data_IF_341113814081
#
_entry.id   IF_341113814081
#
_cell.length_a   1.000
_cell.length_b   1.000
_cell.length_c   1.000
_cell.angle_alpha   90.00
_cell.angle_beta   90.00
_cell.angle_gamma   90.00
#
_symmetry.space_group_name_H-M   'P 1'
#
loop_
_entity.id
_entity.type
_entity.pdbx_description
1 polymer ?
#
# COMPACT_ATOMS: atom_id res chain seq x y z
N UNK A 1 -7.89 -28.98 -38.49
CA UNK A 1 -7.47 -29.52 -37.08
C UNK A 1 -7.83 -28.45 -35.82
N UNK A 2 -8.30 -28.53 -35.10
CA UNK A 2 -9.80 -27.86 -33.94
C UNK A 2 -7.96 -27.11 -33.58
N UNK A 3 -8.61 -26.04 -32.79
CA UNK A 3 -7.94 -25.18 -31.71
C UNK A 3 -7.85 -25.99 -30.54
N UNK A 4 -6.49 -25.68 -30.12
CA UNK A 4 -6.13 -25.70 -28.34
C UNK A 4 -6.71 -24.95 -27.54
N UNK A 5 -7.41 -25.24 -26.32
CA UNK A 5 -7.56 -24.46 -25.48
C UNK A 5 -6.79 -23.21 -24.80
N UNK A 6 -5.32 -23.40 -24.91
CA UNK A 6 -4.36 -22.40 -24.93
C UNK A 6 -3.73 -21.70 -26.56
N UNK A 7 -4.64 -21.70 -27.45
CA UNK A 7 -4.40 -21.02 -28.44
C UNK A 7 -4.72 -19.82 -28.23
N UNK A 8 -3.48 -18.45 -28.85
CA UNK A 8 -3.78 -17.71 -28.86
C UNK A 8 -4.97 -16.84 -29.30
N UNK A 9 -5.85 -17.20 -29.90
CA UNK A 9 -6.52 -17.09 -30.62
C UNK A 9 -7.92 -16.71 -29.62
N UNK A 10 -8.34 -17.90 -28.96
CA UNK A 10 -9.11 -18.94 -28.49
C UNK A 10 -8.90 -17.84 -27.04
N UNK A 11 -7.98 -17.92 -26.37
CA UNK A 11 -7.53 -17.13 -25.09
C UNK A 11 -8.03 -15.52 -25.60
N UNK A 12 -7.97 -14.76 -26.58
CA UNK A 12 -7.58 -13.48 -27.00
C UNK A 12 -9.50 -13.49 -26.94
N UNK A 13 -10.34 -14.10 -27.23
CA UNK A 13 -11.74 -14.01 -27.51
C UNK A 13 -12.13 -14.05 -26.11
N UNK A 14 -11.73 -15.46 -25.46
CA UNK A 14 -12.03 -16.06 -24.13
C UNK A 14 -11.94 -13.88 -23.16
N UNK A 15 -10.55 -13.81 -23.33
CA UNK A 15 -10.41 -11.96 -22.96
C UNK A 15 -11.39 -11.01 -22.93
N UNK A 16 -11.80 -10.86 -24.45
CA UNK A 16 -12.58 -9.57 -24.68
C UNK A 16 -14.33 -10.22 -23.90
N UNK A 17 -14.47 -11.45 -24.19
CA UNK A 17 -15.76 -11.79 -23.41
C UNK A 17 -15.67 -11.64 -21.99
N UNK A 18 -14.74 -11.44 -20.96
CA UNK A 18 -14.86 -11.08 -19.96
C UNK A 18 -14.51 -9.46 -19.64
N UNK A 19 -13.82 -8.89 -20.36
CA UNK A 19 -13.43 -7.59 -19.77
C UNK A 19 -14.10 -6.80 -20.13
N UNK A 20 -14.87 -7.00 -21.68
CA UNK A 20 -16.14 -5.79 -22.54
C UNK A 20 -17.57 -5.33 -21.28
N UNK A 21 -17.77 -4.77 -21.08
CA UNK A 21 -18.59 -3.67 -20.48
C UNK A 21 -19.84 -4.37 -19.98
N UNK A 22 -20.66 -4.36 -21.87
CA UNK A 22 -21.49 -4.90 -22.35
C UNK A 22 -21.53 -6.58 -22.12
N UNK A 23 -21.28 -7.40 -21.67
CA UNK A 23 -21.16 -9.21 -21.77
C UNK A 23 -21.42 -9.25 -20.69
N UNK A 24 -22.51 -10.54 -20.71
CA UNK A 24 -22.95 -11.17 -19.59
C UNK A 24 -21.96 -11.38 -18.30
N UNK A 25 -20.53 -12.09 -18.69
CA UNK A 25 -19.96 -12.26 -17.80
C UNK A 25 -19.41 -11.13 -16.90
N UNK A 26 -19.76 -9.72 -18.10
CA UNK A 26 -18.76 -8.86 -16.91
C UNK A 26 -19.68 -8.17 -16.11
N UNK A 27 -21.10 -8.46 -16.13
CA UNK A 27 -22.16 -7.55 -15.92
C UNK A 27 -22.18 -8.69 -14.10
N UNK A 28 -22.36 -9.94 -14.81
CA UNK A 28 -22.56 -10.96 -13.35
C UNK A 28 -21.64 -11.13 -12.67
N UNK A 29 -20.60 -10.68 -13.02
CA UNK A 29 -18.88 -10.93 -11.88
C UNK A 29 -18.71 -8.87 -10.90
N UNK A 30 -18.92 -7.78 -11.65
CA UNK A 30 -19.26 -6.61 -11.64
C UNK A 30 -20.34 -6.75 -10.00
N UNK A 31 -21.70 -7.24 -10.53
CA UNK A 31 -22.92 -7.07 -9.71
C UNK A 31 -22.73 -8.17 -8.14
N UNK A 32 -21.49 -9.15 -8.25
CA UNK A 32 -21.20 -9.89 -7.52
C UNK A 32 -20.16 -8.85 -6.51
N UNK A 33 -19.22 -8.98 -7.07
CA UNK A 33 -18.48 -7.89 -6.73
C UNK A 33 -19.32 -6.99 -6.18
N UNK A 34 -20.03 -5.72 -6.48
CA UNK A 34 -20.60 -4.94 -5.62
C UNK A 34 -21.63 -5.47 -4.30
N UNK A 35 -22.33 -6.85 -4.75
CA UNK A 35 -22.68 -7.60 -3.30
C UNK A 35 -21.91 -7.51 -2.10
N UNK A 36 -20.80 -7.94 -2.73
CA UNK A 36 -19.62 -8.52 -1.69
C UNK A 36 -19.04 -7.54 -1.04
N UNK A 37 -18.74 -6.01 -1.77
CA UNK A 37 -18.39 -4.93 -1.01
C UNK A 37 -18.91 -4.38 -0.43
N UNK A 38 -20.25 -4.35 -0.37
CA UNK A 38 -21.69 -4.18 0.50
C UNK A 38 -21.75 -4.82 1.79
N UNK A 39 -21.57 -6.36 1.71
CA UNK A 39 -21.25 -7.19 3.10
C UNK A 39 -20.16 -6.75 3.85
N UNK A 40 -19.12 -6.43 2.85
CA UNK A 40 -17.81 -6.52 3.74
C UNK A 40 -17.78 -5.42 4.62
N UNK A 41 -18.49 -3.94 3.97
CA UNK A 41 -18.99 -2.80 4.98
C UNK A 41 -19.81 -2.95 5.67
N UNK A 42 -20.88 -3.90 5.52
CA UNK A 42 -22.08 -3.91 6.68
C UNK A 42 -21.18 -4.38 7.80
N UNK A 43 -20.63 -5.89 7.51
CA UNK A 43 -19.80 -6.30 8.62
C UNK A 43 -18.58 -5.76 9.36
N UNK A 44 -18.20 -4.98 8.48
CA UNK A 44 -17.25 -3.62 8.91
C UNK A 44 -17.73 -3.24 10.11
N UNK A 45 -18.43 -2.19 10.00
CA UNK A 45 -19.24 -1.52 10.71
C UNK A 45 -19.86 -2.46 11.93
N UNK A 46 -20.46 -3.76 11.69
CA UNK A 46 -21.28 -4.61 12.73
C UNK A 46 -20.25 -5.01 13.69
N UNK A 47 -18.80 -5.42 13.07
CA UNK A 47 -18.12 -6.15 14.02
C UNK A 47 -17.52 -5.12 15.30
N UNK A 48 -18.01 -3.58 15.47
CA UNK A 48 -17.53 -2.85 16.16
C UNK A 48 -18.38 -2.62 17.28
N UNK A 49 -19.48 -3.21 17.75
CA UNK A 49 -19.93 -2.80 19.22
C UNK A 49 -19.98 -3.29 20.82
N UNK A 50 -18.39 -2.38 20.44
CA UNK A 50 -17.63 -2.43 22.08
C UNK A 50 -16.25 -1.50 22.02
N UNK A 51 -16.34 -0.51 21.49
CA UNK A 51 -15.61 0.60 21.33
C UNK A 51 -15.46 2.44 20.69
N UNK A 52 -16.93 2.41 20.89
CA UNK A 52 -17.42 3.91 20.12
C UNK A 52 -17.48 4.59 21.62
N UNK A 53 -16.38 5.14 21.94
CA UNK A 53 -15.84 6.33 22.69
C UNK A 53 -16.53 7.66 21.72
N UNK A 54 -17.40 8.61 21.95
CA UNK A 54 -17.78 9.32 20.66
C UNK A 54 -16.94 10.51 20.32
N UNK A 55 -17.16 10.91 19.20
CA UNK A 55 -16.42 11.95 18.38
C UNK A 55 -15.30 11.66 17.32
N UNK A 56 -14.66 11.08 16.95
CA UNK A 56 -14.07 11.77 16.07
C UNK A 56 -14.61 11.51 14.37
N UNK A 57 -15.57 11.91 13.29
CA UNK A 57 -15.69 12.22 12.22
C UNK A 57 -14.38 11.96 11.53
N UNK A 58 -13.90 10.83 10.77
CA UNK A 58 -12.64 10.99 9.93
C UNK A 58 -13.59 11.61 8.44
N UNK A 59 -13.55 13.34 8.70
CA UNK A 59 -13.53 13.86 7.71
C UNK A 59 -12.93 13.80 6.73
N UNK A 60 -13.13 12.94 5.74
CA UNK A 60 -11.95 12.74 4.48
C UNK A 60 -12.34 14.30 4.27
N UNK A 61 -11.01 15.38 4.00
CA UNK A 61 -11.05 16.57 3.29
C UNK A 61 -11.16 16.02 2.00
N UNK A 62 -12.19 16.78 1.37
CA UNK A 62 -13.29 16.92 0.20
C UNK A 62 -12.17 17.72 -0.32
N UNK A 63 -11.29 17.87 -0.50
CA UNK A 63 -9.86 18.94 -0.78
C UNK A 63 -8.95 18.64 -1.75
N UNK A 64 -9.13 16.97 -1.93
CA UNK A 64 -8.06 15.83 -2.71
C UNK A 64 -9.01 15.51 -4.20
N UNK A 65 -9.59 16.04 -4.59
CA UNK A 65 -10.27 16.18 -6.41
C UNK A 65 -9.96 17.34 -6.55
N UNK A 66 -9.12 18.04 -6.29
CA UNK A 66 -8.07 18.89 -7.82
C UNK A 66 -7.28 18.67 -8.52
N UNK A 67 -7.47 18.87 -9.92
CA UNK A 67 -6.54 18.23 -10.80
C UNK A 67 -5.05 17.89 -10.81
N UNK A 68 -4.52 17.17 -11.57
CA UNK A 68 -2.98 17.27 -12.29
C UNK A 68 -2.56 18.13 -13.19
N UNK A 69 -2.22 19.11 -12.99
CA UNK A 69 -1.80 20.29 -13.34
C UNK A 69 -0.80 21.36 -12.16
N UNK A 70 -0.18 20.32 -11.17
CA UNK A 70 0.93 21.18 -10.48
C UNK A 70 1.87 20.31 -10.74
N UNK A 71 3.03 20.87 -11.53
CA UNK A 71 4.20 20.15 -12.13
C UNK A 71 5.35 19.97 -11.14
N UNK A 72 4.91 19.98 -9.55
CA UNK A 72 6.13 19.87 -8.99
C UNK A 72 6.45 18.12 -8.49
N UNK A 73 7.50 17.55 -8.62
CA UNK A 73 7.74 16.11 -8.56
C UNK A 73 7.36 16.02 -7.12
N UNK A 74 6.68 15.37 -6.48
CA UNK A 74 6.57 14.73 -5.12
C UNK A 74 7.94 14.55 -4.88
N UNK A 75 8.89 14.51 -3.86
CA UNK A 75 10.03 13.89 -3.79
C UNK A 75 9.79 12.13 -3.44
N UNK A 76 10.20 11.00 -4.26
CA UNK A 76 10.53 10.04 -4.81
C UNK A 76 10.75 9.22 -3.04
N UNK A 77 9.81 9.13 -2.19
CA UNK A 77 10.24 8.21 -0.92
C UNK A 77 10.59 7.03 -1.18
N UNK A 78 12.31 6.38 -1.37
CA UNK A 78 12.57 5.49 -1.32
C UNK A 78 12.15 4.98 0.07
N UNK A 79 10.90 3.86 -0.21
CA UNK A 79 10.64 3.00 0.98
C UNK A 79 11.63 1.65 1.05
N UNK A 80 13.21 1.62 0.17
CA UNK A 80 13.65 0.68 0.76
C UNK A 80 15.18 0.96 1.67
N UNK A 81 14.82 1.94 2.10
CA UNK A 81 15.38 2.33 3.69
C UNK A 81 15.71 0.98 4.60
N UNK A 82 16.71 0.71 5.62
CA UNK A 82 16.86 -0.17 6.04
C UNK A 82 15.80 -0.54 7.44
N UNK A 83 15.05 -2.04 6.86
CA UNK A 83 14.40 -2.11 7.75
C UNK A 83 14.25 -2.96 9.43
N UNK A 84 15.55 -3.02 9.29
CA UNK A 84 16.34 -3.78 10.68
C UNK A 84 15.58 -5.05 10.84
N UNK A 85 15.02 -5.58 10.11
CA UNK A 85 14.56 -7.04 9.37
C UNK A 85 15.81 -8.71 9.96
N UNK A 86 15.11 -9.54 10.44
CA UNK A 86 16.08 -10.49 11.12
C UNK A 86 16.53 -11.12 9.54
N UNK A 87 16.45 -10.73 8.54
CA UNK A 87 17.16 -10.99 7.47
C UNK A 87 18.07 -10.24 6.91
N UNK A 88 18.19 -8.77 7.28
CA UNK A 88 19.44 -7.49 7.47
C UNK A 88 19.93 -8.26 8.31
N UNK A 89 19.86 -8.33 9.67
CA UNK A 89 20.64 -8.90 10.40
C UNK A 89 21.45 -10.23 10.13
N UNK A 90 20.88 -11.04 10.08
CA UNK A 90 21.83 -12.12 9.34
C UNK A 90 22.69 -11.63 8.20
N UNK A 91 22.52 -11.18 7.36
CA UNK A 91 22.93 -10.19 6.41
C UNK A 91 24.32 -9.39 6.54
N UNK A 92 24.50 -8.68 7.61
CA UNK A 92 25.46 -7.95 7.95
C UNK A 92 26.13 -8.68 8.88
N UNK A 93 25.57 -9.55 9.88
CA UNK A 93 26.64 -10.52 10.67
C UNK A 93 27.10 -11.87 10.22
N UNK A 94 26.48 -12.51 9.04
CA UNK A 94 26.75 -13.88 8.64
C UNK A 94 27.75 -13.79 7.32
N UNK A 95 27.35 -12.50 6.29
CA UNK A 95 27.35 -12.17 4.54
C UNK A 95 28.51 -10.62 4.76
N UNK A 96 28.47 -10.28 5.94
CA UNK A 96 29.13 -8.91 6.25
C UNK A 96 28.80 -7.75 5.42
N UNK A 97 27.78 -7.58 4.90
CA UNK A 97 26.85 -6.80 4.34
C UNK A 97 26.74 -5.75 5.68
N UNK A 98 27.27 -4.21 5.17
CA UNK A 98 26.94 -2.83 6.07
C UNK A 98 25.60 -2.49 5.52
N UNK A 99 24.91 -2.71 6.35
CA UNK A 99 23.46 -1.72 6.41
C UNK A 99 24.00 -0.39 6.77
N UNK A 100 24.07 0.56 5.58
CA UNK A 100 24.33 1.42 5.58
C UNK A 100 22.99 2.15 6.02
N UNK A 101 22.97 2.73 7.13
CA UNK A 101 21.83 4.03 7.30
C UNK A 101 21.95 5.37 6.62
N UNK A 102 20.65 5.13 5.60
CA UNK A 102 20.81 6.85 4.78
C UNK A 102 21.09 7.65 6.09
N UNK A 103 22.19 8.45 5.98
CA UNK A 103 21.28 10.03 6.85
C UNK A 103 20.52 10.72 6.41
N UNK A 104 19.25 10.68 6.87
CA UNK A 104 18.22 11.35 6.83
C UNK A 104 17.39 11.69 8.06
N UNK A 105 17.76 11.25 9.21
CA UNK A 105 17.13 11.65 10.55
C UNK A 105 18.17 11.68 11.67
N UNK A 106 19.32 12.61 11.62
CA UNK A 106 20.07 13.07 12.37
C UNK A 106 19.39 13.99 12.62
N UNK A 107 17.94 14.46 13.70
CA UNK A 107 17.50 15.03 14.27
C UNK A 107 17.12 14.82 15.74
N UNK A 108 18.44 13.86 16.45
CA UNK A 108 18.30 14.11 18.07
C UNK A 108 19.63 13.96 18.29
N UNK A 109 20.16 14.57 19.59
CA UNK A 109 21.58 14.03 20.07
C UNK A 109 22.61 15.42 19.65
N UNK A 110 22.54 16.35 19.98
CA UNK A 110 23.55 17.08 20.54
C UNK A 110 23.25 17.45 21.79
N UNK A 111 23.73 16.16 22.93
CA UNK A 111 24.28 16.78 24.07
C UNK A 111 25.59 16.75 24.45
N UNK A 112 26.20 17.85 23.92
CA UNK A 112 27.59 17.69 24.69
C UNK A 112 27.55 18.01 26.04
N UNK A 113 27.68 17.41 27.06
CA UNK A 113 27.81 17.70 28.63
C UNK A 113 29.65 18.10 28.38
N UNK A 114 29.36 19.55 28.47
CA UNK A 114 30.55 19.88 29.25
C UNK A 114 30.77 19.70 30.48
N UNK A 115 31.70 18.56 30.56
CA UNK A 115 31.88 18.06 32.13
C UNK A 115 33.03 19.92 32.60
N UNK A 116 32.17 19.95 33.86
CA UNK A 116 33.11 21.06 34.46
C UNK A 116 34.30 20.31 34.84
N UNK A 117 35.84 20.28 34.38
CA UNK A 117 36.78 19.88 35.46
C UNK A 117 36.39 20.35 37.05
N UNK A 118 36.27 19.43 37.69
CA UNK A 118 36.83 19.88 39.26
C UNK A 118 38.10 19.10 39.37
N UNK A 119 39.12 19.92 39.24
CA UNK A 119 40.38 19.20 40.33
C UNK A 119 41.57 20.92 39.90
#
# INVERSE_FOLDING_TARGET
>A
MAKSLRSKSKRAFRAKKRTSSTSDYYITEASRVERLSKRLTETSSEKCPEAASPEENMQVDEAAQQDPLSSEPTPKVSTSGPRMSGREVWKASRRGIQIRRTPATLAWNKKSWKSKNRR
#
